data_IF_692991203449
#
_entry.id   IF_692991203449
#
_cell.length_a   1.000
_cell.length_b   1.000
_cell.length_c   1.000
_cell.angle_alpha   90.00
_cell.angle_beta   90.00
_cell.angle_gamma   90.00
#
_symmetry.space_group_name_H-M   'P 1'
#
loop_
_entity.id
_entity.type
_entity.pdbx_description
1 polymer ?
#
# COMPACT_ATOMS: atom_id res chain seq x y z
N UNK A 1 5.81 -20.36 -15.45
CA UNK A 1 6.39 -19.85 -14.84
C UNK A 1 5.88 -18.55 -14.48
N UNK A 2 5.97 -18.04 -13.08
CA UNK A 2 5.66 -16.66 -13.19
C UNK A 2 6.56 -15.57 -13.79
N UNK A 3 5.78 -15.24 -14.94
CA UNK A 3 6.24 -13.68 -15.22
C UNK A 3 6.81 -12.63 -14.04
N UNK A 4 8.36 -12.49 -14.12
CA UNK A 4 8.40 -10.95 -13.75
C UNK A 4 7.97 -9.79 -13.56
N UNK A 5 7.09 -9.20 -13.01
CA UNK A 5 5.88 -8.14 -13.68
C UNK A 5 7.00 -6.97 -13.97
N UNK A 6 6.57 -6.19 -15.49
CA UNK A 6 7.39 -4.99 -15.58
C UNK A 6 6.17 -4.06 -16.22
N UNK A 7 6.47 -3.00 -16.27
CA UNK A 7 5.80 -1.86 -16.56
C UNK A 7 5.05 -1.20 -15.56
N UNK A 8 3.76 -0.53 -16.03
CA UNK A 8 2.86 0.33 -15.07
C UNK A 8 1.48 -0.30 -14.69
N UNK A 9 0.99 -0.11 -13.99
CA UNK A 9 -0.60 -0.47 -13.46
C UNK A 9 -0.83 0.86 -12.82
N UNK A 10 -2.16 1.21 -13.70
CA UNK A 10 -3.13 2.44 -12.84
C UNK A 10 -4.37 1.73 -12.61
N UNK A 11 -4.55 1.94 -11.07
CA UNK A 11 -6.20 1.81 -11.15
C UNK A 11 -6.71 3.37 -10.41
N UNK A 12 -7.73 3.54 -11.15
CA UNK A 12 -8.41 4.91 -10.90
C UNK A 12 -10.46 4.32 -10.25
N UNK A 13 -10.54 4.69 -8.90
CA UNK A 13 -12.44 4.30 -9.03
C UNK A 13 -12.60 5.51 -8.69
N UNK A 14 -14.04 5.66 -9.07
CA UNK A 14 -14.62 7.51 -8.64
C UNK A 14 -16.30 6.35 -7.72
N UNK A 15 -16.65 6.95 -7.19
CA UNK A 15 -18.20 6.46 -6.55
C UNK A 15 -19.13 7.69 -6.13
N UNK A 16 -20.10 7.68 -6.79
CA UNK A 16 -20.92 8.69 -6.19
C UNK A 16 -22.24 8.16 -5.53
N UNK A 17 -22.93 8.97 -4.15
CA UNK A 17 -23.76 8.21 -3.64
C UNK A 17 -24.60 9.52 -3.50
N UNK A 18 -25.41 9.58 -3.89
CA UNK A 18 -26.56 10.94 -3.88
C UNK A 18 -27.88 10.39 -3.55
N UNK A 19 -28.81 10.89 -2.52
CA UNK A 19 -30.36 10.78 -2.36
C UNK A 19 -31.50 10.64 -3.60
N UNK A 20 -30.56 11.74 -4.60
CA UNK A 20 -31.40 11.65 -6.10
C UNK A 20 -31.49 10.19 -6.88
N UNK A 21 -30.60 9.55 -6.68
CA UNK A 21 -30.25 7.95 -6.52
C UNK A 21 -30.84 7.12 -5.88
N UNK A 22 -31.75 7.38 -4.55
CA UNK A 22 -32.25 6.41 -3.28
C UNK A 22 -31.13 6.18 -2.41
N UNK A 23 -29.61 6.81 -2.29
CA UNK A 23 -28.87 6.42 -1.14
C UNK A 23 -29.29 7.15 0.15
N UNK A 24 -29.10 6.43 1.35
CA UNK A 24 -29.38 7.12 2.31
C UNK A 24 -27.97 8.13 2.58
N UNK A 25 -26.72 8.05 1.95
CA UNK A 25 -25.90 8.68 1.91
C UNK A 25 -25.45 9.76 0.66
N UNK A 26 -24.70 10.76 1.22
CA UNK A 26 -24.24 11.46 0.06
C UNK A 26 -23.04 11.88 0.33
N UNK A 27 -22.25 11.11 -1.28
CA UNK A 27 -20.43 11.64 -0.96
C UNK A 27 -20.46 11.60 -2.53
N UNK A 28 -19.20 12.17 -2.63
CA UNK A 28 -18.22 11.70 -3.52
C UNK A 28 -16.66 11.11 -3.20
N UNK A 29 -16.60 9.82 -3.99
CA UNK A 29 -15.46 9.16 -3.24
C UNK A 29 -14.15 9.10 -4.42
N UNK A 30 -13.22 9.53 -4.25
CA UNK A 30 -12.20 9.06 -5.43
C UNK A 30 -10.83 8.64 -4.88
N UNK A 31 -10.65 7.45 -5.24
CA UNK A 31 -8.99 6.75 -5.56
C UNK A 31 -8.48 6.59 -6.69
N UNK A 32 -7.11 6.78 -6.33
CA UNK A 32 -5.90 6.47 -7.66
C UNK A 32 -4.55 5.46 -7.16
N UNK A 33 -4.72 4.71 -7.46
CA UNK A 33 -3.22 3.45 -7.37
C UNK A 33 -2.37 3.52 -9.10
N UNK A 34 -0.92 3.65 -8.41
CA UNK A 34 0.15 3.70 -9.65
C UNK A 34 0.66 2.65 -8.79
N UNK A 35 1.13 1.60 -9.84
CA UNK A 35 2.82 0.97 -9.68
C UNK A 35 3.25 0.91 -10.51
N UNK A 36 4.57 0.72 -10.38
CA UNK A 36 5.42 0.74 -11.12
C UNK A 36 6.66 -0.59 -10.92
N UNK A 37 6.78 -1.13 -11.61
CA UNK A 37 7.77 -2.50 -11.47
C UNK A 37 8.73 -2.59 -12.64
N UNK A 38 10.03 -2.39 -12.10
CA UNK A 38 11.51 -2.33 -13.14
C UNK A 38 12.11 -3.64 -12.47
N UNK A 39 12.17 -4.75 -13.49
CA UNK A 39 12.28 -6.25 -13.46
C UNK A 39 14.09 -6.38 -14.20
N UNK A 40 14.98 -6.46 -13.61
CA UNK A 40 16.36 -6.39 -14.31
C UNK A 40 16.28 -7.86 -15.07
N UNK A 41 15.50 -8.37 -14.88
CA UNK A 41 15.60 -10.22 -16.01
C UNK A 41 15.56 -10.07 -17.21
N UNK A 42 15.96 -11.32 -18.61
CA UNK A 42 16.17 -11.18 -19.34
C UNK A 42 14.16 -11.15 -19.71
N UNK A 43 13.69 -10.03 -21.47
CA UNK A 43 12.86 -10.38 -21.94
C UNK A 43 12.81 -12.07 -21.82
N UNK A 44 11.99 -12.84 -21.44
CA UNK A 44 11.96 -13.95 -22.35
C UNK A 44 11.73 -13.74 -23.33
N UNK A 45 12.17 -14.42 -24.73
CA UNK A 45 11.48 -13.89 -26.00
C UNK A 45 10.35 -15.39 -25.88
N UNK A 46 10.13 -16.45 -25.25
CA UNK A 46 9.87 -17.60 -25.34
C UNK A 46 9.19 -18.16 -24.08
N UNK A 47 7.61 -18.20 -23.70
CA UNK A 47 7.47 -18.65 -22.41
C UNK A 47 8.22 -19.70 -22.61
N UNK A 48 8.68 -20.85 -22.03
CA UNK A 48 9.27 -22.37 -21.52
C UNK A 48 10.09 -22.55 -21.83
N UNK A 49 11.43 -21.62 -22.42
CA UNK A 49 12.45 -21.65 -22.86
C UNK A 49 13.46 -21.35 -22.26
N UNK A 50 13.85 -22.02 -21.00
CA UNK A 50 14.72 -21.29 -20.00
C UNK A 50 16.03 -22.05 -20.49
N UNK A 51 17.16 -21.35 -21.44
CA UNK A 51 18.59 -21.66 -21.90
C UNK A 51 18.75 -21.30 -20.49
N UNK A 52 19.71 -22.31 -19.72
CA UNK A 52 20.37 -22.80 -18.65
C UNK A 52 21.93 -22.61 -18.68
N UNK A 53 21.91 -21.16 -18.94
CA UNK A 53 23.03 -20.31 -18.98
C UNK A 53 23.34 -20.19 -17.55
N UNK A 54 24.74 -20.80 -17.25
CA UNK A 54 25.55 -20.75 -16.13
C UNK A 54 25.79 -19.20 -15.90
N UNK A 55 25.12 -18.13 -15.29
CA UNK A 55 25.54 -16.86 -15.21
C UNK A 55 25.97 -16.55 -14.05
N UNK A 56 27.07 -15.72 -14.13
CA UNK A 56 27.61 -15.14 -12.83
C UNK A 56 26.92 -14.79 -11.83
N UNK A 57 27.31 -15.25 -10.95
CA UNK A 57 26.48 -14.69 -9.25
C UNK A 57 25.83 -13.38 -9.31
N UNK A 58 26.48 -12.32 -9.45
CA UNK A 58 26.23 -11.01 -9.36
C UNK A 58 25.22 -10.61 -10.61
N UNK A 59 25.52 -11.59 -11.86
CA UNK A 59 24.15 -11.13 -12.51
C UNK A 59 23.02 -12.13 -12.52
N UNK A 60 22.70 -13.29 -12.07
CA UNK A 60 21.73 -13.89 -11.35
C UNK A 60 20.93 -12.83 -10.26
N UNK A 61 21.85 -12.40 -9.17
CA UNK A 61 21.05 -11.73 -8.79
C UNK A 61 20.25 -10.47 -8.96
N UNK A 62 20.76 -9.83 -10.22
CA UNK A 62 20.35 -8.70 -10.98
C UNK A 62 19.31 -9.26 -11.69
N UNK A 63 19.05 -9.98 -12.42
CA UNK A 63 18.42 -10.97 -13.41
C UNK A 63 16.44 -11.40 -12.46
N UNK A 64 17.08 -11.84 -10.92
CA UNK A 64 16.56 -12.48 -10.16
C UNK A 64 15.36 -11.10 -9.19
N UNK A 65 16.19 -9.91 -9.34
CA UNK A 65 15.78 -8.85 -8.45
C UNK A 65 14.71 -7.82 -9.52
N UNK A 66 13.64 -7.62 -8.44
CA UNK A 66 12.83 -6.36 -8.76
C UNK A 66 12.91 -5.51 -8.07
N UNK A 67 12.23 -4.12 -8.50
CA UNK A 67 12.44 -3.01 -7.98
C UNK A 67 10.77 -2.63 -8.20
N UNK A 68 9.92 -1.98 -7.12
CA UNK A 68 8.73 -1.45 -6.96
C UNK A 68 8.39 -0.28 -6.78
N UNK A 69 7.94 0.39 -7.50
CA UNK A 69 7.10 1.67 -6.93
C UNK A 69 5.71 1.98 -6.56
N UNK A 70 5.25 1.96 -5.72
CA UNK A 70 3.67 1.70 -5.24
C UNK A 70 3.32 3.62 -4.82
N UNK A 71 2.32 4.16 -5.37
CA UNK A 71 1.50 5.63 -5.12
C UNK A 71 -0.08 5.45 -4.98
N UNK A 72 -0.67 5.80 -3.89
CA UNK A 72 -1.80 5.69 -3.88
C UNK A 72 -2.43 6.98 -3.32
N UNK A 73 -3.80 7.33 -3.60
CA UNK A 73 -4.27 8.81 -3.14
C UNK A 73 -5.57 8.41 -3.08
N UNK A 74 -6.34 8.62 -2.12
CA UNK A 74 -7.88 8.57 -1.87
C UNK A 74 -8.86 10.18 -1.07
N UNK A 75 -9.54 10.44 -1.82
CA UNK A 75 -9.87 11.32 -1.11
C UNK A 75 -11.80 10.62 -1.25
N UNK A 76 -12.66 11.32 0.01
CA UNK A 76 -13.68 11.25 0.05
C UNK A 76 -14.59 12.16 0.75
N UNK A 77 -15.41 12.90 0.31
CA UNK A 77 -16.13 14.27 0.74
C UNK A 77 -17.14 14.08 0.78
N UNK A 78 -17.90 14.54 1.57
CA UNK A 78 -19.55 14.56 2.27
C UNK A 78 -20.37 15.75 0.98
N UNK A 79 -21.28 15.08 0.70
CA UNK A 79 -22.43 16.13 -0.61
C UNK A 79 -23.57 16.77 0.42
N UNK A 80 -23.35 16.63 1.49
CA UNK A 80 -24.53 16.94 2.69
C UNK A 80 -23.92 18.27 3.14
N UNK A 81 -24.73 19.24 2.48
CA UNK A 81 -24.80 20.71 2.99
C UNK A 81 -25.34 20.56 4.66
N UNK A 82 -24.59 20.70 5.61
CA UNK A 82 -25.38 20.65 6.58
C UNK A 82 -25.22 22.02 7.35
N UNK A 83 -26.57 22.39 7.19
CA UNK A 83 -26.47 24.11 8.39
C UNK A 83 -25.73 23.81 9.73
N UNK A 84 -25.24 25.27 9.98
CA UNK A 84 -24.60 25.43 11.60
C UNK A 84 -24.69 24.22 12.74
N UNK A 85 -25.97 23.55 12.35
CA UNK A 85 -26.32 21.98 13.73
C UNK A 85 -26.01 21.14 13.32
N UNK A 86 -26.12 20.30 12.12
CA UNK A 86 -25.97 19.13 11.46
C UNK A 86 -24.19 18.53 11.41
N UNK A 87 -23.94 17.62 12.12
CA UNK A 87 -22.62 17.22 12.11
C UNK A 87 -22.60 16.43 10.48
N UNK A 88 -21.83 17.16 9.87
CA UNK A 88 -21.68 16.13 8.61
C UNK A 88 -20.55 14.95 8.83
N UNK A 89 -21.11 14.04 8.94
CA UNK A 89 -20.81 12.70 9.57
C UNK A 89 -21.15 11.71 8.64
N UNK A 90 -19.97 11.52 8.03
CA UNK A 90 -19.69 10.85 6.98
C UNK A 90 -18.90 9.26 7.88
N UNK A 91 -20.06 8.29 7.50
CA UNK A 91 -20.11 7.29 8.43
C UNK A 91 -18.48 6.17 8.12
N UNK A 92 -18.28 5.74 9.39
CA UNK A 92 -17.25 5.56 9.61
C UNK A 92 -16.84 4.12 8.56
N UNK A 93 -17.72 3.42 8.28
CA UNK A 93 -17.34 2.39 6.61
C UNK A 93 -16.95 2.94 5.52
N UNK A 94 -17.48 4.44 5.23
CA UNK A 94 -17.31 5.11 4.61
C UNK A 94 -15.38 5.94 4.64
N UNK A 95 -15.35 6.15 5.44
CA UNK A 95 -14.38 6.57 6.03
C UNK A 95 -12.62 5.25 4.97
N UNK A 96 -11.58 6.30 5.45
CA UNK A 96 -10.33 5.52 4.54
C UNK A 96 -9.66 5.19 6.16
N UNK A 97 -8.96 3.92 5.76
CA UNK A 97 -8.01 3.53 6.91
C UNK A 97 -6.50 2.85 6.09
N UNK A 98 -5.64 3.42 6.91
CA UNK A 98 -4.61 3.78 6.68
C UNK A 98 -3.25 2.75 7.97
N UNK A 99 -2.32 2.31 7.26
CA UNK A 99 -1.88 1.18 8.39
C UNK A 99 -1.79 -0.72 7.53
N UNK A 100 -0.76 -1.02 7.87
CA UNK A 100 -0.93 -2.84 7.48
C UNK A 100 0.24 -3.09 6.36
N UNK A 101 0.00 -4.16 5.97
CA UNK A 101 0.92 -4.92 4.93
C UNK A 101 1.27 -4.18 3.51
N UNK A 102 0.32 -3.57 3.59
CA UNK A 102 0.31 -3.11 1.47
C UNK A 102 -0.13 -1.53 1.63
N UNK A 103 0.31 -1.09 3.06
CA UNK A 103 0.42 0.61 3.35
C UNK A 103 1.01 0.98 3.54
N UNK A 104 1.30 1.11 5.07
CA UNK A 104 2.41 1.75 5.79
C UNK A 104 3.23 0.89 6.89
N UNK A 105 3.56 0.04 6.44
CA UNK A 105 4.05 -1.47 7.49
C UNK A 105 4.97 -1.39 8.94
N UNK A 106 5.35 -0.29 9.45
CA UNK A 106 5.17 -0.04 10.65
C UNK A 106 4.18 0.29 11.53
N UNK A 107 3.08 0.28 10.52
CA UNK A 107 1.81 0.17 11.46
C UNK A 107 1.09 -1.05 11.50
N UNK A 108 0.13 -1.25 12.38
CA UNK A 108 -0.89 -2.15 12.47
C UNK A 108 -2.30 -2.15 11.51
N UNK A 109 -2.71 -3.12 11.26
CA UNK A 109 -3.85 -2.92 10.09
C UNK A 109 -4.33 -1.95 10.45
N UNK A 110 -4.89 -1.00 9.92
CA UNK A 110 -5.90 0.09 9.89
C UNK A 110 -5.42 0.97 11.18
N UNK A 111 -4.44 1.36 11.78
CA UNK A 111 -4.19 1.89 13.04
C UNK A 111 -3.36 3.29 12.27
N UNK A 112 -2.87 3.21 11.44
CA UNK A 112 -2.40 4.53 11.10
C UNK A 112 -3.71 5.68 10.85
N UNK A 113 -3.34 6.86 11.55
CA UNK A 113 -4.10 8.03 11.53
C UNK A 113 -5.19 8.72 12.65
N UNK A 114 -6.39 9.20 12.56
CA UNK A 114 -6.98 9.49 13.75
C UNK A 114 -7.60 8.18 14.58
N UNK A 115 -7.57 8.55 15.75
CA UNK A 115 -7.93 7.16 17.09
C UNK A 115 -8.87 7.88 18.00
N UNK A 116 -10.03 7.39 18.12
CA UNK A 116 -10.70 8.16 19.37
C UNK A 116 -10.10 8.19 20.45
N UNK A 117 -11.00 8.91 21.49
CA UNK A 117 -10.20 8.89 23.43
C UNK A 117 -9.90 7.28 23.60
N UNK A 118 -10.26 6.44 23.62
CA UNK A 118 -10.14 5.29 23.77
C UNK A 118 -9.16 4.35 23.40
N UNK A 119 -8.11 5.17 21.79
CA UNK A 119 -7.66 4.24 21.53
C UNK A 119 -8.00 3.60 20.10
N UNK A 120 -9.24 3.68 19.29
CA UNK A 120 -9.82 2.87 18.06
C UNK A 120 -9.65 3.79 17.66
N UNK A 121 -9.17 3.68 15.84
CA UNK A 121 -9.03 3.69 14.72
C UNK A 121 -10.33 4.26 14.18
N UNK A 122 -10.49 5.54 13.97
CA UNK A 122 -11.61 6.61 13.49
C UNK A 122 -11.77 6.88 11.90
N UNK A 123 -10.40 6.07 11.42
CA UNK A 123 -10.38 6.96 9.69
C UNK A 123 -10.36 8.10 9.81
N UNK A 124 -10.26 8.44 8.06
CA UNK A 124 -9.89 9.13 7.80
C UNK A 124 -10.76 9.90 6.36
N UNK A 125 -10.64 10.72 5.87
CA UNK A 125 -11.36 11.35 4.54
C UNK A 125 -10.41 11.66 3.23
N UNK A 126 -8.97 11.65 3.72
CA UNK A 126 -8.01 11.94 2.80
C UNK A 126 -6.98 10.62 3.18
N UNK A 127 -6.43 10.18 2.31
CA UNK A 127 -5.08 9.59 2.44
C UNK A 127 -3.66 9.49 1.26
N UNK A 128 -2.53 9.89 1.53
CA UNK A 128 -2.17 9.40 0.76
C UNK A 128 -0.53 8.32 1.02
N UNK A 129 -0.44 7.44 0.43
CA UNK A 129 0.62 6.04 0.43
C UNK A 129 1.55 5.80 -0.78
N UNK A 130 3.00 6.24 -0.35
CA UNK A 130 4.27 5.98 -0.96
C UNK A 130 5.24 4.51 -0.88
N UNK A 131 5.20 3.65 -1.67
CA UNK A 131 5.93 2.62 -1.11
C UNK A 131 7.23 2.54 -2.16
N UNK A 132 8.24 1.95 -1.72
CA UNK A 132 9.63 1.45 -2.79
C UNK A 132 9.95 0.22 -1.64
N UNK A 133 9.81 -0.96 -2.57
CA UNK A 133 10.83 -2.20 -2.48
C UNK A 133 11.63 -2.78 -2.94
N UNK A 134 12.62 -3.02 -3.01
CA UNK A 134 13.70 -3.90 -3.23
C UNK A 134 13.42 -5.55 -2.87
N UNK A 135 13.43 -6.34 -4.17
CA UNK A 135 13.13 -7.89 -3.88
C UNK A 135 14.32 -8.35 -4.90
N UNK A 136 15.14 -9.23 -3.65
CA UNK A 136 16.22 -9.85 -4.36
C UNK A 136 16.40 -11.29 -3.95
N UNK A 137 16.77 -12.14 -5.10
CA UNK A 137 17.49 -13.63 -4.63
C UNK A 137 17.95 -13.86 -3.34
N UNK A 138 17.18 -15.40 -2.45
CA UNK A 138 18.22 -15.82 -2.08
C UNK A 138 18.57 -17.41 -2.04
N UNK A 139 17.93 -17.84 -1.97
CA UNK A 139 17.93 -19.43 -2.38
C UNK A 139 16.59 -19.89 -2.91
N UNK A 140 16.70 -20.96 -4.27
CA UNK A 140 15.05 -21.22 -4.91
C UNK A 140 14.27 -20.35 -4.84
N UNK A 141 13.21 -20.55 -4.70
CA UNK A 141 11.88 -19.85 -4.76
C UNK A 141 11.82 -18.51 -3.56
N UNK A 142 12.71 -18.64 -2.94
CA UNK A 142 13.12 -17.70 -0.98
C UNK A 142 13.65 -16.63 -1.85
N UNK A 143 12.98 -15.09 -1.67
CA UNK A 143 13.48 -13.70 -1.99
C UNK A 143 13.48 -13.27 -0.38
N UNK A 144 14.28 -12.18 -0.34
CA UNK A 144 14.79 -10.98 0.66
C UNK A 144 14.01 -9.80 -0.18
N UNK A 145 13.18 -8.89 0.96
CA UNK A 145 12.49 -7.92 0.70
C UNK A 145 13.37 -6.52 1.35
N UNK A 146 13.98 -5.58 1.06
CA UNK A 146 13.79 -4.18 1.57
C UNK A 146 12.97 -3.23 1.34
N UNK A 147 12.30 -2.41 1.98
CA UNK A 147 11.57 -1.55 1.60
C UNK A 147 11.37 -0.10 3.02
N UNK A 148 10.64 0.80 1.90
CA UNK A 148 10.50 2.16 2.61
C UNK A 148 8.76 2.49 1.83
N UNK A 149 8.20 2.90 3.47
CA UNK A 149 6.81 3.56 2.94
C UNK A 149 6.98 4.79 3.92
N UNK A 150 6.19 5.38 3.07
CA UNK A 150 5.37 6.71 3.67
C UNK A 150 3.57 6.83 3.07
N UNK A 151 3.38 6.83 4.23
CA UNK A 151 1.73 7.81 4.04
C UNK A 151 0.81 8.41 4.92
N UNK A 152 -0.10 9.13 5.17
CA UNK A 152 -0.80 9.91 5.83
C UNK A 152 -2.23 9.05 6.05
N UNK A 153 -2.95 9.88 6.52
CA UNK A 153 -4.33 9.84 7.28
C UNK A 153 -4.75 11.13 7.11
N UNK A 154 -5.58 11.49 6.82
CA UNK A 154 -5.55 13.13 6.93
C UNK A 154 -7.64 12.96 7.73
N UNK A 155 -8.32 13.78 8.73
CA UNK A 155 -9.67 13.47 9.15
C UNK A 155 -10.72 14.01 8.41
N UNK A 156 -9.73 14.82 7.40
CA UNK A 156 -10.79 15.88 6.57
C UNK A 156 -10.57 16.15 5.01
N UNK A 157 -11.43 16.43 4.12
CA UNK A 157 -10.85 15.98 3.26
C UNK A 157 -11.22 17.74 2.89
N UNK A 158 -11.34 18.81 3.47
CA UNK A 158 -11.18 19.88 3.41
C UNK A 158 -9.30 20.68 2.98
N UNK A 159 -9.02 20.14 3.61
CA UNK A 159 -7.31 20.28 3.44
C UNK A 159 -7.05 19.25 2.83
N UNK A 160 -6.37 18.77 1.63
CA UNK A 160 -5.96 17.45 1.67
C UNK A 160 -5.12 17.97 0.93
N UNK A 161 -3.42 17.12 1.41
CA UNK A 161 -1.99 17.37 1.44
C UNK A 161 -1.17 15.79 2.11
N UNK A 162 -0.03 16.81 1.81
CA UNK A 162 1.15 15.55 2.21
C UNK A 162 1.22 15.85 3.19
N UNK A 163 0.52 16.61 4.52
CA UNK A 163 1.10 16.63 5.39
C UNK A 163 0.90 15.79 6.87
N UNK A 164 1.25 15.57 8.04
CA UNK A 164 1.65 14.59 9.03
C UNK A 164 1.78 13.07 8.19
N UNK A 165 3.18 13.27 7.50
CA UNK A 165 3.70 11.44 6.64
C UNK A 165 4.05 10.99 7.82
N UNK A 166 3.92 9.87 8.06
CA UNK A 166 4.57 8.27 8.83
C UNK A 166 5.43 7.75 7.76
N UNK A 167 6.06 6.80 8.19
CA UNK A 167 7.37 6.24 7.79
C UNK A 167 7.33 5.19 7.83
N UNK A 168 8.03 4.02 7.32
CA UNK A 168 8.24 2.80 7.42
C UNK A 168 9.67 2.60 6.85
N UNK A 169 10.58 1.37 7.41
CA UNK A 169 12.04 1.31 7.05
C UNK A 169 11.94 -0.09 7.32
N UNK A 170 12.24 -1.30 6.60
CA UNK A 170 11.72 -2.87 6.63
C UNK A 170 11.92 -3.52 5.72
N UNK A 171 12.58 -4.82 6.60
CA UNK A 171 12.96 -5.95 5.79
C UNK A 171 11.80 -6.70 5.63
N UNK A 172 11.84 -8.04 4.57
CA UNK A 172 10.42 -9.29 4.58
C UNK A 172 11.19 -10.52 3.92
N UNK A 173 10.93 -11.40 4.23
CA UNK A 173 11.00 -12.72 2.94
C UNK A 173 9.75 -12.80 2.24
N UNK A 174 10.13 -13.37 1.35
CA UNK A 174 9.04 -13.61 -0.06
C UNK A 174 9.85 -14.93 -0.30
N UNK A 175 8.08 -15.74 -0.33
CA UNK A 175 8.26 -17.42 -0.72
C UNK A 175 7.05 -17.48 -1.97
N UNK A 176 7.83 -17.79 -3.33
CA UNK A 176 6.84 -18.05 -4.49
C UNK A 176 6.24 -19.31 -4.34
N UNK A 177 5.23 -19.34 -4.10
CA UNK A 177 4.25 -20.35 -4.58
C UNK A 177 3.25 -20.25 -6.21
N UNK A 178 2.78 -21.67 -6.66
CA UNK A 178 2.28 -21.84 -7.82
C UNK A 178 1.46 -20.56 -7.68
N UNK A 179 -0.05 -20.54 -7.02
CA UNK A 179 -0.66 -19.71 -6.26
C UNK A 179 -0.47 -18.49 -6.08
N UNK A 180 0.42 -17.59 -5.88
CA UNK A 180 1.02 -16.58 -5.65
C UNK A 180 2.20 -16.27 -4.74
N UNK A 181 2.89 -15.41 -3.83
CA UNK A 181 3.85 -15.62 -3.26
C UNK A 181 3.35 -15.18 -1.69
N UNK A 182 3.77 -15.90 -0.82
CA UNK A 182 4.04 -15.34 0.65
C UNK A 182 4.42 -14.50 1.07
N UNK A 183 4.57 -13.34 1.89
CA UNK A 183 4.79 -12.82 2.27
C UNK A 183 5.21 -12.06 3.78
N UNK A 184 6.41 -12.10 4.49
CA UNK A 184 6.54 -12.04 5.77
C UNK A 184 7.46 -10.75 6.17
N UNK A 185 7.19 -10.06 6.40
CA UNK A 185 7.21 -8.25 6.50
C UNK A 185 7.29 -7.80 8.11
N UNK A 186 8.60 -7.40 8.40
CA UNK A 186 8.44 -6.20 9.88
C UNK A 186 9.19 -4.68 8.97
N UNK A 187 8.22 -3.92 9.33
CA UNK A 187 8.67 -2.37 9.19
C UNK A 187 9.00 -1.60 10.89
N UNK A 188 10.16 -0.76 10.56
CA UNK A 188 10.00 -0.11 11.71
C UNK A 188 9.53 1.13 11.57
N UNK A 189 9.25 2.06 12.71
CA UNK A 189 8.81 3.63 12.47
C UNK A 189 9.90 4.06 12.36
N UNK A 190 10.88 4.95 11.79
CA UNK A 190 11.93 5.89 11.89
C UNK A 190 11.58 7.11 12.41
N UNK A 191 10.19 7.70 12.40
CA UNK A 191 10.07 8.80 12.93
C UNK A 191 8.53 8.86 13.86
N UNK A 192 9.25 8.04 15.52
CA UNK A 192 7.60 7.70 16.23
C UNK A 192 7.61 8.63 16.82
N UNK A 193 6.15 9.22 17.19
CA UNK A 193 5.46 10.15 17.68
C UNK A 193 5.10 9.22 19.24
N UNK A 194 5.08 10.31 20.31
CA UNK A 194 5.32 9.91 21.79
C UNK A 194 3.23 8.60 21.67
N UNK A 195 4.04 7.44 22.29
CA UNK A 195 2.50 6.56 21.69
C UNK A 195 2.51 5.43 21.34
N UNK A 196 3.18 5.71 20.27
CA UNK A 196 3.09 4.95 18.72
C UNK A 196 3.81 3.85 19.15
N UNK A 197 3.52 2.65 18.51
CA UNK A 197 4.26 1.18 18.64
C UNK A 197 5.73 1.71 17.99
N UNK A 198 6.87 0.78 18.26
CA UNK A 198 8.24 1.02 17.46
C UNK A 198 7.90 0.54 15.78
N UNK A 199 7.18 -0.76 15.67
CA UNK A 199 6.59 -1.03 14.00
C UNK A 199 5.64 -2.51 14.83
N UNK A 200 5.94 -3.20 12.93
CA UNK A 200 4.55 -3.96 12.98
C UNK A 200 4.83 -5.07 12.04
N UNK A 201 4.52 -6.01 12.47
CA UNK A 201 4.86 -7.64 11.66
C UNK A 201 3.89 -7.60 11.06
N UNK A 202 3.96 -8.20 9.98
CA UNK A 202 3.12 -8.76 8.95
C UNK A 202 2.91 -9.91 8.14
N UNK A 203 1.91 -10.78 8.53
CA UNK A 203 1.75 -11.53 7.58
C UNK A 203 0.93 -11.90 6.08
N UNK A 204 1.50 -11.72 4.99
CA UNK A 204 0.52 -11.75 3.76
C UNK A 204 0.49 -12.35 2.85
N UNK A 205 -0.50 -12.78 1.68
CA UNK A 205 -0.69 -13.45 0.56
C UNK A 205 -1.10 -12.36 -0.64
N UNK A 206 0.36 -13.07 -1.70
CA UNK A 206 -0.52 -11.87 -2.80
C UNK A 206 1.31 -10.79 -3.01
N UNK A 207 1.15 -10.35 -4.45
CA UNK A 207 1.80 -9.43 -4.46
C UNK A 207 2.24 -8.03 -3.35
N UNK A 208 3.28 -7.24 -3.76
CA UNK A 208 3.38 -5.98 -2.90
C UNK A 208 2.55 -4.95 -3.91
N UNK A 209 1.52 -4.44 -2.95
CA UNK A 209 0.93 -3.75 -3.57
C UNK A 209 0.07 -3.36 -4.92
#
# INVERSE_FOLDING_TARGET
PLVSPRGFVVNTTLDLASKAFGSEIELARGTARLAYFLSFAPKTLTPGVTEDQTVPPLQHWFQQSLLAFGARAGLVHSLNNSGPDEATTLPIDERFFNGGATTVRSYGERDLGPHDPKGNPIGGEFFTVFNVEYTFPIYGELQGAVFYDAGNLLPTSEEPGVDDMHYAIGAGLRYKLPIGPIRLDYGVNPDRQPGEDIGAFHFSFGFAF
#
